data_IF_334737104286
#
_entry.id   IF_334737104286
#
_cell.length_a   1.000
_cell.length_b   1.000
_cell.length_c   1.000
_cell.angle_alpha   90.00
_cell.angle_beta   90.00
_cell.angle_gamma   90.00
#
_symmetry.space_group_name_H-M   'P 1'
#
loop_
_entity.id
_entity.type
_entity.pdbx_description
1 polymer ?
#
# COMPACT_ATOMS: atom_id res chain seq x y z
N UNK A 1 45.51 1.69 48.30
CA UNK A 1 44.80 0.54 47.97
C UNK A 1 43.60 1.27 47.60
N UNK A 2 42.83 0.19 46.63
CA UNK A 2 41.46 0.96 45.77
C UNK A 2 40.11 1.13 46.52
N UNK A 3 38.83 1.65 45.86
CA UNK A 3 37.62 1.26 45.93
C UNK A 3 36.86 1.59 47.12
N UNK A 4 35.90 2.42 47.07
CA UNK A 4 34.88 2.78 45.80
C UNK A 4 33.83 3.60 46.78
N UNK A 5 33.06 4.44 46.13
CA UNK A 5 32.33 5.10 46.07
C UNK A 5 31.34 5.62 44.96
N UNK A 6 30.16 4.88 44.67
CA UNK A 6 29.12 5.23 43.42
C UNK A 6 28.69 6.16 43.43
N UNK A 7 28.53 7.49 42.54
CA UNK A 7 27.94 8.03 42.31
C UNK A 7 27.35 8.28 40.52
N UNK A 8 26.01 8.36 40.74
CA UNK A 8 25.81 8.75 39.34
C UNK A 8 26.16 8.14 37.80
N UNK A 9 24.84 7.61 37.52
CA UNK A 9 23.27 8.13 36.72
C UNK A 9 22.84 8.08 35.37
N UNK A 10 22.97 7.36 34.97
CA UNK A 10 22.88 6.99 33.61
C UNK A 10 22.23 8.42 32.61
N UNK A 11 23.53 8.32 31.44
CA UNK A 11 23.81 9.41 30.39
C UNK A 11 22.99 9.24 29.57
N UNK A 12 21.83 9.87 29.76
CA UNK A 12 20.25 9.70 28.92
C UNK A 12 20.86 10.37 27.33
N UNK A 13 21.45 9.52 26.59
CA UNK A 13 21.78 9.52 25.10
C UNK A 13 20.43 9.22 24.44
N UNK A 14 19.36 10.35 24.47
CA UNK A 14 18.13 10.44 23.87
C UNK A 14 18.50 10.13 22.70
N UNK A 15 18.82 9.30 21.62
CA UNK A 15 18.69 9.26 19.94
C UNK A 15 17.91 10.16 19.46
N UNK A 16 18.08 11.05 18.63
CA UNK A 16 16.72 11.99 18.13
C UNK A 16 16.10 11.03 17.14
N UNK A 17 14.89 10.17 17.57
CA UNK A 17 14.16 9.88 16.64
C UNK A 17 13.92 10.38 15.45
N UNK A 18 14.57 10.45 14.18
CA UNK A 18 14.27 11.40 12.93
C UNK A 18 12.98 11.72 12.82
N UNK A 19 12.03 12.79 13.12
CA UNK A 19 10.62 12.74 12.72
C UNK A 19 9.89 12.01 11.21
N UNK A 20 8.50 11.52 12.04
CA UNK A 20 7.67 11.48 10.99
C UNK A 20 7.55 12.47 9.82
N UNK A 21 8.50 12.06 8.84
CA UNK A 21 8.49 12.67 7.78
C UNK A 21 8.31 12.21 6.02
N UNK A 22 7.08 11.48 6.23
CA UNK A 22 6.52 11.20 5.06
C UNK A 22 5.07 10.71 5.53
N UNK A 23 3.74 11.10 6.47
CA UNK A 23 2.76 10.75 6.44
C UNK A 23 1.89 12.06 6.80
N UNK A 24 2.01 12.66 5.91
CA UNK A 24 1.68 14.58 6.06
C UNK A 24 0.70 14.22 4.18
N UNK A 25 0.57 13.18 3.62
CA UNK A 25 -0.41 13.20 2.59
C UNK A 25 -1.25 11.74 2.46
N UNK A 26 -1.26 10.60 3.92
CA UNK A 26 -2.10 10.35 4.25
C UNK A 26 -3.11 10.78 4.06
N UNK A 27 -4.45 10.85 3.45
CA UNK A 27 -5.67 10.85 4.20
C UNK A 27 -6.10 10.37 5.11
N UNK A 28 -6.46 11.32 6.17
CA UNK A 28 -7.04 10.70 7.83
C UNK A 28 -8.46 9.23 7.76
N UNK A 29 -8.44 8.17 7.96
CA UNK A 29 -9.51 7.70 7.87
C UNK A 29 -10.85 8.39 8.43
N UNK A 30 -11.79 8.92 7.91
CA UNK A 30 -12.82 9.63 8.13
C UNK A 30 -13.05 10.80 7.59
N UNK A 31 -11.52 11.07 6.74
CA UNK A 31 -11.73 12.62 5.84
C UNK A 31 -12.65 12.44 3.99
N UNK A 32 -13.79 13.42 4.15
CA UNK A 32 -14.56 13.12 2.93
C UNK A 32 -13.98 12.94 1.66
N UNK A 33 -14.08 12.21 0.69
CA UNK A 33 -13.45 11.64 -0.72
C UNK A 33 -13.16 13.15 -1.29
N UNK A 34 -12.28 13.55 -2.34
CA UNK A 34 -11.91 14.65 -2.92
C UNK A 34 -12.76 14.60 -4.43
N UNK A 35 -14.00 15.50 -4.71
CA UNK A 35 -14.31 15.12 -5.85
C UNK A 35 -13.99 14.05 -7.36
N UNK A 36 -12.51 14.45 -7.34
CA UNK A 36 -11.86 13.60 -8.36
C UNK A 36 -11.69 12.32 -7.68
N UNK A 37 -11.73 12.15 -6.03
CA UNK A 37 -11.64 10.52 -5.75
C UNK A 37 -13.50 9.98 -5.87
N UNK A 38 -14.48 10.98 -5.52
CA UNK A 38 -15.62 10.21 -5.62
C UNK A 38 -16.71 9.91 -6.33
N UNK A 39 -15.71 10.94 -7.96
CA UNK A 39 -16.24 10.35 -9.61
C UNK A 39 -14.96 8.93 -9.78
N UNK A 40 -14.18 8.98 -9.35
CA UNK A 40 -13.31 7.67 -9.96
C UNK A 40 -14.02 6.56 -8.86
N UNK A 41 -14.57 7.03 -7.86
CA UNK A 41 -15.47 5.49 -7.04
C UNK A 41 -16.48 5.45 -7.55
N UNK A 42 -17.73 6.31 -8.46
CA UNK A 42 -18.52 6.49 -9.21
C UNK A 42 -18.66 5.62 -10.23
N UNK A 43 -17.29 5.64 -10.65
CA UNK A 43 -16.80 4.96 -11.78
C UNK A 43 -16.58 3.34 -12.26
N UNK A 44 -16.22 3.22 -10.90
CA UNK A 44 -15.93 1.94 -10.44
C UNK A 44 -17.12 0.94 -9.71
N UNK A 45 -18.47 1.39 -8.87
CA UNK A 45 -19.19 1.15 -8.87
C UNK A 45 -20.15 0.55 -9.67
N UNK A 46 -20.07 1.75 -11.08
CA UNK A 46 -21.10 1.34 -12.11
C UNK A 46 -20.49 -0.02 -13.15
N UNK A 47 -19.13 -0.09 -13.06
CA UNK A 47 -18.65 -1.06 -13.50
C UNK A 47 -18.45 -2.18 -12.85
N UNK A 48 -18.48 -2.47 -11.89
CA UNK A 48 -18.79 -3.61 -10.71
C UNK A 48 -17.82 -4.35 -10.56
N UNK A 49 -17.33 -3.97 -8.67
CA UNK A 49 -16.05 -4.37 -8.41
C UNK A 49 -15.42 -5.79 -8.64
N UNK A 50 -16.62 -6.66 -8.93
CA UNK A 50 -16.06 -7.93 -8.94
C UNK A 50 -15.65 -8.24 -10.52
N UNK A 51 -16.47 -7.82 -11.34
CA UNK A 51 -16.18 -7.70 -12.85
C UNK A 51 -14.89 -7.03 -13.31
N UNK A 52 -14.95 -6.11 -12.38
CA UNK A 52 -13.54 -4.92 -12.44
C UNK A 52 -12.02 -6.13 -12.18
N UNK A 53 -12.27 -6.08 -10.80
CA UNK A 53 -11.05 -7.13 -10.22
C UNK A 53 -11.06 -8.71 -11.56
N UNK A 54 -12.21 -9.42 -11.71
CA UNK A 54 -11.75 -10.99 -12.28
C UNK A 54 -11.13 -10.13 -13.89
N UNK A 55 -11.69 -8.50 -14.16
CA UNK A 55 -11.13 -8.16 -15.57
C UNK A 55 -9.45 -8.00 -15.48
N UNK A 56 -8.84 -7.18 -14.39
CA UNK A 56 -7.49 -7.15 -14.03
C UNK A 56 -6.28 -8.59 -13.89
N UNK A 57 -7.28 -9.43 -13.18
CA UNK A 57 -6.37 -10.79 -12.62
C UNK A 57 -6.93 -11.49 -14.14
N UNK A 58 -7.85 -11.01 -15.08
CA UNK A 58 -7.77 -12.26 -16.64
C UNK A 58 -6.33 -11.77 -17.03
N UNK A 59 -6.37 -10.12 -17.55
CA UNK A 59 -5.18 -9.92 -17.80
C UNK A 59 -3.87 -10.55 -17.35
N UNK A 60 -3.19 -9.96 -15.80
CA UNK A 60 -2.45 -10.33 -14.97
C UNK A 60 -2.25 -12.10 -15.31
N UNK A 61 -3.19 -12.65 -15.61
CA UNK A 61 -2.67 -14.32 -15.95
C UNK A 61 -2.56 -14.18 -17.49
N UNK A 62 -3.04 -14.24 -17.85
CA UNK A 62 -2.92 -13.57 -19.57
C UNK A 62 -1.13 -13.36 -19.55
N UNK A 63 -0.35 -12.04 -19.14
CA UNK A 63 0.77 -12.45 -19.05
C UNK A 63 1.56 -12.98 -18.46
N UNK A 64 1.50 -13.73 -17.38
CA UNK A 64 2.05 -14.39 -16.27
C UNK A 64 2.55 -15.85 -17.24
N UNK A 65 0.99 -16.55 -17.70
CA UNK A 65 1.10 -17.59 -17.90
C UNK A 65 1.19 -17.86 -19.92
N UNK A 66 1.18 -16.41 -20.89
CA UNK A 66 1.35 -16.70 -21.76
C UNK A 66 2.05 -15.75 -22.71
N UNK A 67 2.67 -15.38 -21.84
CA UNK A 67 3.95 -14.24 -22.64
C UNK A 67 5.13 -15.13 -22.47
N UNK A 68 5.08 -15.49 -24.01
CA UNK A 68 6.74 -16.26 -24.11
C UNK A 68 8.20 -14.86 -24.10
N UNK A 69 7.86 -13.94 -23.48
CA UNK A 69 8.44 -12.59 -22.81
C UNK A 69 8.88 -12.68 -21.49
N UNK A 70 10.37 -13.13 -21.57
CA UNK A 70 10.44 -12.75 -20.08
C UNK A 70 10.69 -11.47 -19.16
N UNK A 71 10.03 -10.85 -18.29
CA UNK A 71 9.51 -9.98 -17.44
C UNK A 71 11.01 -9.08 -16.71
N UNK A 72 10.94 -7.91 -17.50
CA UNK A 72 12.05 -7.09 -16.23
C UNK A 72 11.74 -6.75 -15.30
N UNK A 73 12.44 -5.71 -14.84
CA UNK A 73 11.69 -5.57 -12.84
C UNK A 73 10.45 -4.50 -12.97
N UNK A 74 10.21 -3.80 -14.30
CA UNK A 74 9.03 -2.82 -14.28
C UNK A 74 7.71 -3.86 -14.28
N UNK A 75 8.08 -4.52 -15.59
CA UNK A 75 7.10 -5.33 -15.50
C UNK A 75 6.48 -6.38 -14.44
N UNK A 76 7.60 -7.06 -13.75
CA UNK A 76 6.98 -7.76 -12.52
C UNK A 76 6.65 -7.01 -11.40
N UNK A 77 6.73 -5.38 -11.63
CA UNK A 77 6.46 -4.03 -10.46
C UNK A 77 4.69 -4.05 -10.96
N UNK A 78 4.32 -3.85 -12.50
CA UNK A 78 3.20 -3.64 -12.89
C UNK A 78 2.42 -4.40 -12.86
N UNK A 79 2.97 -6.05 -12.99
CA UNK A 79 2.03 -7.73 -12.24
C UNK A 79 1.62 -7.51 -10.69
N UNK A 80 2.32 -6.75 -10.21
CA UNK A 80 1.94 -6.60 -8.47
C UNK A 80 1.33 -5.81 -8.48
N UNK A 81 1.38 -4.41 -8.82
CA UNK A 81 0.02 -3.22 -8.73
C UNK A 81 -1.00 -3.44 -9.54
N UNK A 82 -1.31 -4.55 -10.50
CA UNK A 82 -2.54 -5.02 -10.78
C UNK A 82 -3.10 -5.58 -9.70
N UNK A 83 -2.26 -6.60 -9.21
CA UNK A 83 -2.92 -7.85 -8.17
C UNK A 83 -3.24 -6.97 -6.89
N UNK A 84 -2.24 -5.73 -6.14
CA UNK A 84 -2.87 -5.12 -5.24
C UNK A 84 -4.27 -4.22 -5.57
N UNK A 85 -4.61 -3.99 -6.98
CA UNK A 85 -5.80 -3.64 -7.29
C UNK A 85 -6.64 -4.36 -7.19
N UNK A 86 -6.89 -5.44 -7.79
CA UNK A 86 -7.68 -6.63 -7.96
C UNK A 86 -8.08 -7.04 -6.33
N UNK A 87 -7.68 -7.45 -5.95
CA UNK A 87 -7.70 -7.82 -4.18
C UNK A 87 -8.43 -6.80 -3.23
N UNK A 88 -7.90 -5.75 -3.97
CA UNK A 88 -8.16 -4.71 -3.20
C UNK A 88 -10.04 -4.30 -3.90
N UNK A 89 -10.27 -4.48 -4.98
CA UNK A 89 -11.48 -4.41 -5.79
C UNK A 89 -12.30 -5.66 -5.14
N UNK A 90 -11.78 -6.63 -5.04
CA UNK A 90 -12.22 -8.15 -4.87
C UNK A 90 -13.11 -7.32 -2.59
N UNK A 91 -11.98 -7.11 -1.59
CA UNK A 91 -12.19 -6.72 -0.89
C UNK A 91 -13.26 -5.54 -0.17
N UNK A 92 -13.84 -4.69 -1.76
CA UNK A 92 -14.75 -3.80 -1.71
C UNK A 92 -16.38 -4.32 -2.38
N UNK A 93 -15.92 -5.31 -2.91
CA UNK A 93 -17.33 -5.75 -3.50
C UNK A 93 -17.54 -7.02 -2.48
N UNK A 94 -16.99 -7.34 -1.56
CA UNK A 94 -17.38 -8.44 -0.34
C UNK A 94 -17.67 -7.86 0.84
N UNK A 95 -18.32 -6.77 0.62
CA UNK A 95 -18.87 -5.60 1.49
C UNK A 95 -19.93 -5.48 1.39
N UNK A 96 -20.88 -5.75 0.74
CA UNK A 96 -22.13 -5.60 -0.17
C UNK A 96 -22.84 -6.46 0.84
#
# INVERSE_FOLDING_TARGET
>A
MQTLTNEEGIGSNANPVNATSDARHASNVGDPLTQSQAEFWYLIECQGCKELAQSLKTIHDLALYYSDIPFDQREKSALFDLKVLWEGLEKMGAKA
#
